data_IF_397377707580
#
_entry.id   IF_397377707580
#
_cell.length_a   1.000
_cell.length_b   1.000
_cell.length_c   1.000
_cell.angle_alpha   90.00
_cell.angle_beta   90.00
_cell.angle_gamma   90.00
#
_symmetry.space_group_name_H-M   'P 1'
#
loop_
_entity.id
_entity.type
_entity.pdbx_description
1 polymer ?
#
# COMPACT_ATOMS: atom_id res chain seq x y z
N UNK A 1 -36.22 -37.27 48.60
CA UNK A 1 -36.59 -35.64 48.50
C UNK A 1 -35.56 -34.93 48.97
N UNK A 2 -36.01 -33.86 47.58
CA UNK A 2 -34.79 -33.04 48.14
C UNK A 2 -34.54 -31.72 49.55
N UNK A 3 -33.46 -31.51 49.64
CA UNK A 3 -33.57 -30.14 49.82
C UNK A 3 -31.59 -29.79 49.75
N UNK A 4 -31.59 -29.16 49.47
CA UNK A 4 -30.54 -28.21 49.38
C UNK A 4 -29.97 -27.30 50.41
N UNK A 5 -28.35 -27.88 50.99
CA UNK A 5 -27.70 -27.01 51.81
C UNK A 5 -26.71 -26.35 50.45
N UNK A 6 -26.11 -25.13 50.85
CA UNK A 6 -24.99 -24.48 50.07
C UNK A 6 -23.57 -25.18 50.38
N UNK A 7 -22.83 -24.94 48.90
CA UNK A 7 -21.61 -25.33 49.15
C UNK A 7 -20.66 -24.16 49.39
N UNK A 8 -19.39 -24.27 49.59
CA UNK A 8 -18.78 -22.67 50.35
C UNK A 8 -18.23 -22.69 48.84
N UNK A 9 -17.82 -21.16 48.75
CA UNK A 9 -16.54 -20.79 47.81
C UNK A 9 -15.74 -21.68 47.03
N UNK A 10 -15.30 -21.49 45.84
CA UNK A 10 -14.19 -21.92 45.46
C UNK A 10 -13.39 -21.36 45.58
N UNK A 11 -12.09 -20.79 46.40
CA UNK A 11 -10.95 -19.74 46.53
C UNK A 11 -10.54 -19.72 44.90
N UNK A 12 -10.19 -18.77 44.85
CA UNK A 12 -9.83 -18.67 42.99
C UNK A 12 -8.21 -19.36 43.14
N UNK A 13 -8.44 -20.21 41.86
CA UNK A 13 -7.11 -20.45 41.31
C UNK A 13 -5.62 -19.89 41.56
N UNK A 14 -4.45 -20.17 42.32
CA UNK A 14 -3.11 -19.51 42.38
C UNK A 14 -2.66 -19.36 40.29
N UNK A 15 -1.60 -18.59 40.38
CA UNK A 15 -1.01 -17.71 38.97
C UNK A 15 -0.31 -19.03 38.50
N UNK A 16 -0.83 -20.14 37.54
CA UNK A 16 0.05 -21.08 36.68
C UNK A 16 1.57 -20.11 36.14
N UNK A 17 2.69 -19.97 37.28
CA UNK A 17 3.85 -19.80 36.35
C UNK A 17 4.23 -20.83 35.63
N UNK A 18 5.01 -20.31 34.09
CA UNK A 18 5.98 -20.95 33.80
C UNK A 18 5.60 -22.65 33.51
N UNK A 19 4.81 -22.86 31.77
CA UNK A 19 5.51 -23.41 31.11
C UNK A 19 5.53 -22.79 29.57
N UNK A 20 7.39 -22.55 29.70
CA UNK A 20 8.54 -22.73 28.71
C UNK A 20 8.24 -23.64 27.84
N UNK A 21 8.13 -23.45 26.76
CA UNK A 21 8.48 -24.48 25.65
C UNK A 21 9.94 -24.28 25.00
N UNK A 22 11.25 -24.67 25.78
CA UNK A 22 12.28 -24.47 25.32
C UNK A 22 12.49 -24.44 24.08
N UNK A 23 13.15 -23.75 22.96
CA UNK A 23 13.93 -24.16 22.07
C UNK A 23 15.63 -23.74 22.36
N UNK A 24 16.31 -24.28 22.88
CA UNK A 24 17.71 -24.10 23.54
C UNK A 24 18.38 -23.35 22.12
N UNK A 25 18.75 -22.62 21.99
CA UNK A 25 20.11 -21.22 21.62
C UNK A 25 21.02 -21.60 23.15
N UNK A 26 22.30 -21.92 23.24
CA UNK A 26 23.18 -22.01 24.22
C UNK A 26 24.08 -20.73 23.60
N UNK A 27 24.11 -19.80 24.68
CA UNK A 27 25.90 -19.12 24.78
C UNK A 27 25.30 -17.62 25.55
N UNK A 28 25.15 -17.38 26.99
CA UNK A 28 26.19 -17.15 27.70
C UNK A 28 26.80 -15.55 27.46
N UNK A 29 25.96 -14.47 28.37
CA UNK A 29 26.80 -13.56 29.37
C UNK A 29 26.13 -12.17 28.83
N UNK A 30 25.75 -11.47 29.91
CA UNK A 30 25.29 -9.99 29.67
C UNK A 30 24.23 -9.22 29.77
N UNK A 31 23.63 -8.96 31.16
CA UNK A 31 22.04 -8.21 30.79
C UNK A 31 22.08 -6.76 30.25
N UNK A 32 20.81 -6.34 29.40
CA UNK A 32 20.45 -5.18 29.74
C UNK A 32 18.66 -5.88 29.30
N UNK A 33 17.78 -6.11 30.18
CA UNK A 33 16.47 -5.89 29.93
C UNK A 33 15.85 -5.14 29.30
N UNK A 34 15.85 -5.13 28.06
CA UNK A 34 15.02 -4.57 27.15
C UNK A 34 12.96 -4.34 27.57
N UNK A 35 12.61 -3.77 28.38
CA UNK A 35 11.47 -3.59 28.67
C UNK A 35 10.48 -3.10 27.10
N UNK A 36 9.83 -4.21 26.91
CA UNK A 36 9.27 -3.63 25.90
C UNK A 36 7.23 -3.73 26.31
N UNK A 37 7.36 -2.75 27.11
CA UNK A 37 5.70 -1.86 27.08
C UNK A 37 6.45 -0.78 26.12
N UNK A 38 5.96 -0.82 25.01
CA UNK A 38 5.52 -0.04 23.70
C UNK A 38 4.19 0.92 24.21
N UNK A 39 4.52 1.83 25.08
CA UNK A 39 3.27 2.95 25.46
C UNK A 39 3.25 3.16 23.90
N UNK A 40 1.56 3.28 23.50
CA UNK A 40 1.27 3.74 22.07
C UNK A 40 1.45 5.18 22.63
N UNK A 41 2.64 5.68 22.32
CA UNK A 41 2.91 7.47 22.91
C UNK A 41 2.32 8.26 21.48
N UNK A 42 0.86 8.34 21.45
CA UNK A 42 0.33 9.21 21.02
C UNK A 42 1.23 10.81 20.95
N UNK A 43 2.06 10.80 20.01
CA UNK A 43 2.83 12.00 19.39
C UNK A 43 2.01 13.32 19.74
N UNK A 44 2.34 13.55 21.09
CA UNK A 44 1.77 14.89 21.40
C UNK A 44 2.21 16.07 21.35
N UNK A 45 3.27 16.48 19.91
CA UNK A 45 3.58 17.07 19.26
C UNK A 45 2.74 17.71 18.23
N UNK A 46 2.17 18.52 19.06
CA UNK A 46 1.07 20.01 18.42
C UNK A 46 1.93 20.65 17.52
N UNK A 47 3.08 20.05 16.47
CA UNK A 47 3.57 21.11 15.45
C UNK A 47 2.21 21.03 14.47
N UNK A 48 1.90 22.40 14.78
CA UNK A 48 0.90 23.08 13.47
C UNK A 48 1.72 22.56 12.37
N UNK A 49 1.32 21.73 11.10
CA UNK A 49 1.26 21.38 10.32
C UNK A 49 1.09 22.52 9.53
N UNK A 50 1.90 23.20 8.85
CA UNK A 50 1.71 24.12 7.89
C UNK A 50 1.16 22.99 6.62
N UNK A 51 -0.55 24.22 6.80
CA UNK A 51 -0.99 23.00 5.74
C UNK A 51 -0.39 23.16 4.28
N UNK A 52 0.13 22.32 3.81
CA UNK A 52 0.60 22.17 2.15
C UNK A 52 0.25 22.76 1.44
N UNK A 53 -0.25 24.14 1.13
CA UNK A 53 -1.44 24.83 0.68
C UNK A 53 -1.62 23.92 -1.03
N UNK A 54 -0.42 23.68 -1.91
CA UNK A 54 -0.07 23.21 -3.01
C UNK A 54 -1.06 21.24 -2.61
N UNK A 55 -1.07 21.02 -1.88
CA UNK A 55 -1.59 19.37 -1.40
C UNK A 55 -2.51 19.46 -1.34
N UNK A 56 -3.68 20.62 -0.51
CA UNK A 56 -4.89 21.54 -0.27
C UNK A 56 -5.52 22.04 -1.11
N UNK A 57 -5.26 22.69 -2.13
CA UNK A 57 -5.83 23.60 -3.00
C UNK A 57 -7.11 22.82 -4.27
N UNK A 58 -6.79 21.75 -4.65
CA UNK A 58 -7.87 21.37 -4.85
C UNK A 58 -9.11 21.30 -3.99
N UNK A 59 -9.18 20.59 -2.57
CA UNK A 59 -10.55 20.76 -2.24
C UNK A 59 -10.85 22.46 -2.43
N UNK A 60 -10.38 23.58 -2.32
CA UNK A 60 -10.67 24.82 -2.00
C UNK A 60 -11.03 25.15 -3.33
N UNK A 61 -10.20 24.68 -4.09
CA UNK A 61 -11.27 24.91 -5.41
C UNK A 61 -12.51 24.09 -5.97
N UNK A 62 -12.19 23.01 -5.59
CA UNK A 62 -13.82 22.59 -6.00
C UNK A 62 -14.53 22.61 -5.25
N UNK A 63 -14.54 22.92 -3.55
CA UNK A 63 -15.27 24.11 -3.24
C UNK A 63 -15.87 25.49 -3.48
N UNK A 64 -14.88 26.26 -3.92
CA UNK A 64 -15.31 27.12 -4.83
C UNK A 64 -15.93 27.23 -6.05
N UNK A 65 -15.14 26.32 -7.09
CA UNK A 65 -16.12 26.03 -7.92
C UNK A 65 -17.69 24.96 -7.96
N UNK A 66 -18.07 24.28 -7.10
CA UNK A 66 -19.51 23.82 -6.73
C UNK A 66 -20.21 25.42 -6.08
N UNK A 67 -19.55 26.30 -5.27
CA UNK A 67 -20.38 27.31 -5.02
C UNK A 67 -20.53 28.62 -6.10
N UNK A 68 -19.71 28.59 -6.84
CA UNK A 68 -20.34 29.44 -8.26
C UNK A 68 -21.07 28.68 -8.79
N UNK A 69 -20.56 27.23 -9.32
CA UNK A 69 -21.80 26.44 -10.29
C UNK A 69 -22.90 26.67 -9.57
N UNK A 70 -23.30 26.37 -8.34
CA UNK A 70 -24.70 26.42 -7.73
C UNK A 70 -25.28 27.98 -7.83
N UNK A 71 -24.41 29.26 -7.44
CA UNK A 71 -25.33 30.71 -7.97
C UNK A 71 -25.68 31.11 -9.62
N UNK A 72 -24.74 30.41 -10.13
CA UNK A 72 -24.61 30.09 -11.84
C UNK A 72 -26.16 29.64 -11.83
N UNK A 73 -26.27 28.78 -11.50
CA UNK A 73 -27.67 28.10 -11.36
C UNK A 73 -28.89 28.37 -10.80
N UNK A 74 -28.77 28.90 -10.13
CA UNK A 74 -29.84 30.09 -9.46
C UNK A 74 -30.17 30.91 -10.76
N UNK A 75 -28.98 31.69 -11.10
CA UNK A 75 -29.54 32.75 -12.14
C UNK A 75 -29.69 32.10 -13.61
N UNK A 76 -29.32 31.16 -14.22
CA UNK A 76 -29.52 30.63 -15.14
C UNK A 76 -30.42 28.90 -15.28
N UNK A 77 -31.33 28.88 -14.90
CA UNK A 77 -31.38 27.14 -14.73
C UNK A 77 -31.97 26.68 -15.91
N UNK A 78 -30.94 26.55 -17.14
CA UNK A 78 -31.34 24.84 -17.77
C UNK A 78 -31.17 23.68 -17.26
N UNK A 79 -32.25 22.92 -17.47
CA UNK A 79 -32.93 22.09 -17.39
C UNK A 79 -32.64 20.80 -18.27
N UNK A 80 -30.84 20.44 -18.37
CA UNK A 80 -30.37 19.15 -19.12
C UNK A 80 -30.94 18.11 -18.49
N UNK A 81 -31.48 17.30 -19.44
CA UNK A 81 -31.38 15.49 -18.91
C UNK A 81 -30.68 15.01 -18.02
N UNK A 82 -31.40 14.44 -17.16
CA UNK A 82 -30.40 14.03 -15.67
C UNK A 82 -29.58 12.97 -16.21
N UNK A 83 -28.32 12.94 -16.98
CA UNK A 83 -27.30 11.74 -17.73
C UNK A 83 -27.04 10.79 -16.66
N UNK A 84 -26.56 11.45 -15.25
CA UNK A 84 -26.30 10.52 -14.10
C UNK A 84 -27.05 11.08 -12.90
N UNK A 85 -27.00 10.02 -12.40
CA UNK A 85 -28.17 9.99 -10.61
C UNK A 85 -26.83 10.76 -9.41
N UNK A 86 -26.07 11.41 -9.86
CA UNK A 86 -25.13 11.40 -8.56
C UNK A 86 -25.65 12.94 -8.74
N UNK A 87 -25.56 13.70 -7.40
CA UNK A 87 -25.74 14.84 -6.96
C UNK A 87 -24.46 15.67 -7.36
N UNK A 88 -24.62 16.84 -7.87
CA UNK A 88 -23.98 17.89 -7.68
C UNK A 88 -22.52 18.02 -7.23
N UNK A 89 -22.77 17.81 -5.47
CA UNK A 89 -22.00 17.20 -4.57
C UNK A 89 -21.19 16.30 -4.30
N UNK A 90 -21.87 15.07 -5.03
CA UNK A 90 -21.22 13.96 -5.31
C UNK A 90 -20.20 13.98 -6.66
N UNK A 91 -19.99 14.75 -7.38
CA UNK A 91 -19.43 14.88 -8.61
C UNK A 91 -18.19 15.55 -8.20
N UNK A 92 -18.70 16.75 -7.14
CA UNK A 92 -17.51 17.25 -7.10
C UNK A 92 -16.68 16.40 -5.82
N UNK A 93 -17.57 16.21 -4.88
CA UNK A 93 -16.38 15.64 -4.14
C UNK A 93 -15.85 14.35 -4.37
N UNK A 94 -16.04 13.60 -5.68
CA UNK A 94 -15.20 12.87 -6.38
C UNK A 94 -14.03 13.14 -6.48
N UNK A 95 -14.20 14.59 -7.62
CA UNK A 95 -12.72 14.87 -8.60
C UNK A 95 -12.25 15.70 -7.26
N UNK A 96 -12.62 16.46 -6.44
CA UNK A 96 -11.83 16.96 -5.36
C UNK A 96 -11.14 15.81 -5.02
N UNK A 97 -11.40 14.81 -4.29
CA UNK A 97 -11.09 13.91 -3.74
C UNK A 97 -9.62 13.04 -4.71
N UNK A 98 -10.18 12.99 -5.68
CA UNK A 98 -9.79 12.52 -6.96
C UNK A 98 -8.55 13.49 -7.41
N UNK A 99 -8.51 14.45 -7.41
CA UNK A 99 -7.24 15.45 -7.89
C UNK A 99 -6.15 15.81 -6.51
N UNK A 100 -7.15 15.46 -5.46
CA UNK A 100 -6.04 16.10 -4.12
C UNK A 100 -4.88 14.66 -3.96
N UNK A 101 -5.82 13.01 -4.32
CA UNK A 101 -4.82 12.24 -4.33
C UNK A 101 -3.87 12.17 -5.29
N UNK A 102 -4.23 12.76 -6.62
CA UNK A 102 -3.08 12.79 -7.82
C UNK A 102 -2.08 13.73 -6.63
N UNK A 103 -2.41 15.03 -6.32
CA UNK A 103 -1.38 16.11 -6.24
C UNK A 103 -0.27 15.18 -5.27
N UNK A 104 -1.16 14.75 -3.87
CA UNK A 104 -0.53 13.95 -2.71
C UNK A 104 0.65 12.92 -3.19
N UNK A 105 0.22 12.05 -4.88
CA UNK A 105 0.86 11.43 -5.31
C UNK A 105 2.16 12.07 -6.21
N UNK A 106 1.90 12.64 -6.34
CA UNK A 106 2.54 13.47 -7.24
C UNK A 106 3.91 14.22 -6.56
N UNK A 107 3.75 14.58 -5.58
CA UNK A 107 4.46 15.44 -3.92
C UNK A 107 5.77 14.10 -3.96
N UNK A 108 4.75 13.51 -3.57
CA UNK A 108 5.60 12.04 -3.28
C UNK A 108 6.54 11.46 -3.86
N UNK A 109 6.07 11.13 -5.49
CA UNK A 109 6.77 10.68 -6.53
C UNK A 109 8.22 11.92 -6.62
N UNK A 110 7.88 13.49 -6.53
CA UNK A 110 8.89 14.10 -6.14
C UNK A 110 9.96 13.89 -5.59
N UNK A 111 9.53 13.45 -4.20
CA UNK A 111 10.59 13.23 -3.00
C UNK A 111 11.12 11.82 -3.34
N UNK A 112 10.33 10.93 -3.68
CA UNK A 112 11.56 10.09 -4.27
C UNK A 112 12.65 10.07 -5.71
N UNK A 113 11.82 10.60 -6.61
CA UNK A 113 13.17 11.33 -7.46
C UNK A 113 14.30 12.08 -6.56
N UNK A 114 13.91 12.87 -5.82
CA UNK A 114 15.18 13.72 -4.96
C UNK A 114 16.64 12.72 -4.48
N UNK A 115 15.75 11.72 -3.67
CA UNK A 115 16.53 10.49 -3.63
C UNK A 115 16.93 9.77 -4.04
N UNK A 116 18.42 9.64 -4.28
CA UNK A 116 18.57 8.55 -5.36
C UNK A 116 18.36 7.05 -4.97
N UNK A 117 18.12 6.65 -3.49
CA UNK A 117 17.91 5.30 -3.45
C UNK A 117 16.35 4.66 -3.15
N UNK A 118 15.56 5.75 -2.75
CA UNK A 118 14.54 5.68 -3.26
C UNK A 118 13.96 5.46 -4.92
N UNK A 119 14.79 6.33 -5.91
CA UNK A 119 14.36 6.68 -7.11
C UNK A 119 14.93 4.77 -7.59
N UNK A 120 16.21 4.48 -7.23
CA UNK A 120 16.42 2.97 -7.39
C UNK A 120 15.31 1.99 -6.98
N UNK A 121 14.79 2.01 -5.99
CA UNK A 121 14.01 1.00 -5.66
C UNK A 121 12.76 1.57 -6.48
N UNK A 122 12.42 2.05 -6.55
CA UNK A 122 11.12 2.16 -7.45
C UNK A 122 11.19 1.95 -8.82
N UNK A 123 12.63 2.40 -9.45
CA UNK A 123 12.84 1.80 -10.73
C UNK A 123 12.75 0.74 -11.51
N UNK A 124 13.41 -0.47 -9.88
CA UNK A 124 12.51 -1.92 -9.57
C UNK A 124 11.93 -2.01 -9.76
N UNK A 125 10.52 -1.47 -9.22
CA UNK A 125 9.68 -1.85 -9.31
C UNK A 125 8.95 -1.84 -11.15
N UNK A 126 9.87 -0.31 -11.46
CA UNK A 126 9.16 -0.35 -13.10
C UNK A 126 10.41 -1.19 -14.50
N UNK A 127 10.73 -1.78 -13.82
CA UNK A 127 11.51 -2.77 -14.30
C UNK A 127 11.10 -4.13 -14.59
N UNK A 128 10.21 -4.45 -13.67
CA UNK A 128 9.78 -5.56 -13.22
C UNK A 128 8.23 -5.36 -13.70
N UNK A 129 7.61 -4.31 -14.12
CA UNK A 129 5.95 -4.34 -15.02
C UNK A 129 6.82 -4.68 -16.16
N UNK A 130 8.02 -4.22 -17.11
CA UNK A 130 8.44 -4.59 -18.36
C UNK A 130 9.11 -6.01 -18.70
N UNK A 131 8.84 -6.76 -17.41
CA UNK A 131 9.86 -8.04 -17.38
C UNK A 131 8.73 -9.00 -18.40
N UNK A 132 9.13 -10.01 -19.35
CA UNK A 132 8.33 -11.07 -19.38
C UNK A 132 8.06 -12.13 -18.26
N UNK A 133 6.64 -12.43 -18.55
CA UNK A 133 6.77 -13.84 -17.68
C UNK A 133 7.67 -14.79 -17.41
N UNK A 134 8.54 -15.20 -18.20
CA UNK A 134 9.56 -15.92 -18.28
C UNK A 134 10.97 -15.30 -17.02
N UNK A 135 10.92 -13.98 -17.64
CA UNK A 135 11.53 -13.33 -16.35
C UNK A 135 11.33 -13.49 -14.80
N UNK A 136 10.45 -12.98 -15.26
CA UNK A 136 9.53 -13.17 -13.79
C UNK A 136 9.74 -14.21 -12.85
N UNK A 137 9.68 -15.81 -13.70
CA UNK A 137 9.70 -16.82 -13.08
C UNK A 137 11.09 -17.36 -12.89
N UNK A 138 12.16 -17.06 -13.82
CA UNK A 138 13.51 -17.42 -13.77
C UNK A 138 13.94 -16.68 -12.10
N UNK A 139 13.58 -15.86 -11.61
CA UNK A 139 13.99 -14.46 -10.35
C UNK A 139 13.12 -15.50 -9.22
N UNK A 140 11.82 -15.65 -9.73
CA UNK A 140 11.31 -16.59 -8.60
C UNK A 140 12.30 -17.89 -8.24
N UNK A 141 12.02 -18.83 -9.41
CA UNK A 141 12.69 -20.13 -9.24
C UNK A 141 13.98 -20.21 -8.83
N UNK A 142 15.18 -19.33 -9.11
CA UNK A 142 16.20 -19.04 -8.64
C UNK A 142 16.10 -18.78 -7.12
N UNK A 143 15.40 -17.87 -6.91
CA UNK A 143 15.05 -17.42 -5.03
C UNK A 143 14.65 -18.64 -4.37
N UNK A 144 13.53 -19.90 -5.15
CA UNK A 144 13.27 -20.69 -4.76
C UNK A 144 14.40 -21.71 -4.06
N UNK A 145 15.45 -22.29 -4.83
CA UNK A 145 16.08 -23.24 -4.78
C UNK A 145 17.48 -22.34 -3.71
N UNK A 146 17.48 -21.00 -3.19
CA UNK A 146 17.95 -20.74 -2.52
C UNK A 146 17.82 -20.49 -1.17
N UNK A 147 16.23 -20.47 -1.01
CA UNK A 147 15.83 -20.03 -0.14
C UNK A 147 15.05 -21.34 0.75
N UNK A 148 15.21 -22.46 -0.21
CA UNK A 148 14.54 -24.28 0.24
C UNK A 148 15.62 -24.68 0.71
N UNK A 149 16.81 -24.62 0.73
CA UNK A 149 18.16 -25.63 0.95
C UNK A 149 18.19 -25.36 2.53
N UNK A 150 17.52 -26.18 3.51
CA UNK A 150 18.28 -26.22 4.79
C UNK A 150 16.95 -25.70 6.11
N UNK A 151 18.07 -25.74 6.92
CA UNK A 151 17.11 -25.64 8.42
C UNK A 151 16.13 -23.47 8.45
N UNK A 152 17.49 -22.75 7.57
CA UNK A 152 17.19 -21.70 7.59
C UNK A 152 15.96 -21.16 7.03
N UNK A 153 15.40 -22.14 5.90
CA UNK A 153 14.22 -21.57 4.91
C UNK A 153 13.46 -21.82 5.62
N UNK A 154 13.15 -22.82 6.71
CA UNK A 154 11.83 -23.32 7.34
C UNK A 154 11.72 -21.97 8.39
N UNK A 155 12.65 -21.76 8.78
CA UNK A 155 12.66 -20.30 9.85
C UNK A 155 11.96 -18.96 8.95
N UNK A 156 12.63 -18.56 7.80
CA UNK A 156 12.12 -17.69 6.92
C UNK A 156 10.98 -17.68 6.80
N UNK A 157 10.77 -18.99 5.90
CA UNK A 157 8.88 -19.19 5.81
C UNK A 157 8.32 -19.32 6.53
N UNK A 158 8.54 -19.27 8.11
CA UNK A 158 7.45 -19.19 9.08
C UNK A 158 7.40 -17.62 9.22
N UNK A 159 8.80 -16.91 9.37
CA UNK A 159 8.68 -15.56 9.41
C UNK A 159 7.88 -14.44 8.40
N UNK A 160 7.84 -15.25 7.08
CA UNK A 160 6.98 -14.70 5.78
C UNK A 160 5.54 -15.09 6.37
N UNK A 161 5.30 -16.31 6.83
CA UNK A 161 3.71 -16.27 7.23
C UNK A 161 3.66 -16.00 8.09
N UNK A 162 4.09 -15.45 9.21
CA UNK A 162 4.03 -14.93 10.62
C UNK A 162 3.23 -13.12 10.01
N UNK A 163 4.31 -12.42 8.94
CA UNK A 163 4.18 -11.11 8.39
C UNK A 163 2.73 -11.30 7.76
N UNK A 164 2.40 -12.36 6.93
CA UNK A 164 1.06 -12.09 6.00
C UNK A 164 0.12 -12.66 6.44
N UNK A 165 0.33 -14.05 7.34
CA UNK A 165 -1.09 -14.36 8.07
C UNK A 165 -1.11 -14.44 9.63
N UNK A 166 -0.44 -14.89 10.10
CA UNK A 166 0.47 -14.63 11.93
C UNK A 166 -0.28 -13.31 12.57
N UNK A 167 -0.02 -12.06 12.13
CA UNK A 167 -0.74 -10.66 12.55
C UNK A 167 -1.85 -10.41 12.30
N UNK A 168 -2.35 -11.00 10.83
CA UNK A 168 -3.99 -11.17 10.55
C UNK A 168 -4.48 -10.92 12.00
N UNK A 169 -4.42 -12.25 12.67
CA UNK A 169 -5.83 -12.76 13.67
C UNK A 169 -5.21 -12.17 15.09
N UNK A 170 -4.51 -11.27 15.40
CA UNK A 170 -3.97 -9.80 16.45
C UNK A 170 -4.88 -9.03 16.13
N UNK A 171 -4.64 -8.92 14.73
CA UNK A 171 -5.13 -7.34 14.48
C UNK A 171 -6.63 -6.90 14.76
N UNK A 172 -6.36 -5.64 14.98
CA UNK A 172 -8.01 -4.44 15.52
C UNK A 172 -8.44 -4.50 14.20
N UNK A 173 -9.73 -4.48 13.96
CA UNK A 173 -10.61 -3.95 12.53
C UNK A 173 -9.93 -3.36 11.62
N UNK A 174 -9.45 -2.17 11.94
CA UNK A 174 -8.62 -0.50 11.17
C UNK A 174 -7.26 -1.54 11.00
N UNK A 175 -6.51 -2.28 11.39
CA UNK A 175 -5.52 -2.88 10.91
C UNK A 175 -5.32 -4.20 9.96
N UNK A 176 -6.86 -4.63 10.43
CA UNK A 176 -6.91 -5.88 8.85
C UNK A 176 -7.23 -5.02 7.67
N UNK A 177 -8.67 -4.02 8.23
CA UNK A 177 -8.37 -3.27 6.95
C UNK A 177 -7.02 -2.70 6.02
N UNK A 178 -6.31 -2.13 6.71
CA UNK A 178 -5.03 -1.80 6.51
C UNK A 178 -4.37 -2.84 6.42
N UNK A 179 -3.75 -3.81 6.30
CA UNK A 179 -3.37 -5.09 5.57
C UNK A 179 -4.18 -5.64 4.63
N UNK A 180 -5.44 -5.15 4.33
CA UNK A 180 -6.39 -5.63 3.05
C UNK A 180 -5.89 -4.66 1.50
N UNK A 181 -5.49 -3.69 2.20
CA UNK A 181 -5.54 -2.44 1.26
C UNK A 181 -3.97 -2.99 0.43
N UNK A 182 -3.54 -3.23 1.87
CA UNK A 182 -1.55 -3.50 1.41
C UNK A 182 -1.42 -4.61 0.44
N UNK A 183 -1.98 -6.05 1.19
CA UNK A 183 -1.94 -7.09 0.65
C UNK A 183 -2.97 -7.73 -0.34
N UNK A 184 -4.19 -7.29 -0.62
CA UNK A 184 -5.51 -7.70 -1.16
C UNK A 184 -5.15 -7.82 -2.60
N UNK A 185 -4.07 -7.38 -3.12
CA UNK A 185 -3.92 -6.80 -4.57
C UNK A 185 -3.30 -8.13 -5.31
N UNK A 186 -1.93 -8.44 -4.28
CA UNK A 186 -1.11 -9.78 -5.49
C UNK A 186 -1.96 -10.80 -4.60
N UNK A 187 -0.95 -12.18 -5.46
CA UNK A 187 -1.61 -13.09 -4.43
C UNK A 187 -0.07 -13.79 -4.41
N UNK A 188 -0.56 -14.44 -3.39
CA UNK A 188 0.51 -14.91 -2.03
C UNK A 188 1.20 -15.18 -2.40
N UNK A 189 1.53 -15.97 -3.69
CA UNK A 189 3.00 -16.55 -3.82
C UNK A 189 3.34 -15.61 -5.08
N UNK A 190 2.76 -14.49 -5.61
CA UNK A 190 3.64 -14.10 -6.31
C UNK A 190 4.16 -12.62 -5.22
N UNK A 191 3.50 -12.15 -4.06
CA UNK A 191 4.28 -12.10 -3.42
C UNK A 191 5.83 -12.80 -2.23
N UNK A 192 5.30 -13.75 -2.29
CA UNK A 192 6.38 -14.81 -1.21
C UNK A 192 7.54 -15.11 -2.52
N UNK A 193 7.51 -15.10 -3.51
CA UNK A 193 8.35 -15.19 -4.97
C UNK A 193 9.50 -13.77 -4.45
N UNK A 194 8.53 -12.39 -4.35
CA UNK A 194 9.71 -11.47 -4.41
C UNK A 194 10.33 -10.84 -3.03
N UNK A 195 9.86 -11.21 -2.20
CA UNK A 195 9.93 -11.61 -0.65
C UNK A 195 10.89 -12.38 -0.57
N UNK A 196 11.19 -13.64 -1.50
CA UNK A 196 12.14 -14.43 -1.52
C UNK A 196 13.32 -13.94 -2.70
N UNK A 197 13.08 -13.30 -3.52
CA UNK A 197 14.27 -12.90 -4.25
C UNK A 197 15.23 -12.01 -3.84
N UNK A 198 14.36 -11.19 -2.73
CA UNK A 198 15.05 -9.78 -2.54
C UNK A 198 15.90 -10.30 -1.03
N UNK A 199 15.72 -11.57 -0.32
CA UNK A 199 16.59 -12.04 0.96
C UNK A 199 17.59 -12.94 0.17
N UNK A 200 17.05 -13.56 -1.11
CA UNK A 200 18.10 -14.25 -1.46
C UNK A 200 18.93 -13.37 -2.14
N UNK A 201 18.82 -12.35 -2.78
CA UNK A 201 19.91 -11.37 -3.24
C UNK A 201 20.67 -10.64 -1.98
N UNK A 202 20.49 -10.14 -1.07
CA UNK A 202 21.51 -9.78 0.07
C UNK A 202 21.73 -10.60 0.78
N UNK A 203 21.72 -12.11 0.59
CA UNK A 203 22.52 -13.42 1.08
C UNK A 203 23.88 -13.39 0.24
N UNK A 204 23.40 -13.32 -0.99
CA UNK A 204 24.40 -13.21 -1.99
C UNK A 204 25.61 -12.04 -2.35
N UNK A 205 25.05 -11.17 -1.96
CA UNK A 205 25.52 -9.63 -1.63
C UNK A 205 26.15 -9.75 -0.21
N UNK A 206 26.09 -9.97 0.77
CA UNK A 206 26.84 -10.49 2.08
C UNK A 206 27.56 -11.60 1.56
N UNK A 207 27.70 -12.27 1.32
CA UNK A 207 28.68 -14.07 1.19
C UNK A 207 29.55 -12.92 0.53
N UNK A 208 29.39 -12.28 -0.86
CA UNK A 208 30.32 -11.63 -1.34
C UNK A 208 31.35 -10.84 -1.26
N UNK A 209 30.54 -9.74 -0.03
CA UNK A 209 31.25 -8.90 0.58
C UNK A 209 32.40 -9.05 2.12
N UNK A 210 31.87 -9.62 2.78
CA UNK A 210 32.25 -10.03 4.17
C UNK A 210 32.77 -11.64 4.62
N UNK A 211 32.19 -12.71 4.36
CA UNK A 211 32.01 -13.53 4.48
C UNK A 211 31.41 -13.83 5.93
N UNK A 212 30.66 -12.81 6.26
CA UNK A 212 30.08 -13.01 7.78
C UNK A 212 28.81 -12.90 7.57
N UNK A 213 27.79 -13.81 8.85
CA UNK A 213 26.37 -13.73 8.74
C UNK A 213 25.70 -11.99 8.96
N UNK A 214 24.96 -11.94 7.80
CA UNK A 214 24.49 -10.22 7.81
C UNK A 214 23.51 -10.40 9.01
N UNK A 215 23.32 -9.48 9.42
CA UNK A 215 22.29 -8.44 10.18
C UNK A 215 20.75 -9.06 9.31
N UNK A 216 20.23 -9.48 10.26
CA UNK A 216 18.59 -9.63 9.84
C UNK A 216 17.85 -8.52 9.19
N UNK A 217 17.75 -8.76 8.40
CA UNK A 217 16.93 -7.46 7.19
C UNK A 217 15.14 -7.31 8.35
N UNK A 218 15.19 -5.69 8.21
CA UNK A 218 13.73 -5.25 9.38
C UNK A 218 12.48 -5.55 8.41
N UNK A 219 11.85 -6.63 8.92
CA UNK A 219 10.74 -6.89 8.39
C UNK A 219 9.53 -6.63 7.89
N UNK A 220 9.63 -4.96 8.26
CA UNK A 220 8.76 -4.01 7.88
C UNK A 220 9.30 -3.77 6.44
N UNK A 221 10.59 -3.26 6.35
CA UNK A 221 10.93 -2.71 5.29
C UNK A 221 11.73 -3.72 3.67
N UNK A 222 11.29 -5.14 4.47
CA UNK A 222 10.87 -6.38 3.24
C UNK A 222 9.39 -6.23 3.30
N UNK A 223 8.76 -6.31 3.88
CA UNK A 223 7.24 -6.09 3.55
C UNK A 223 7.03 -4.94 2.58
N UNK A 224 7.36 -3.89 2.71
CA UNK A 224 7.07 -2.62 1.80
C UNK A 224 7.63 -2.95 0.65
N UNK A 225 8.92 -3.30 0.29
CA UNK A 225 9.52 -3.29 -0.76
C UNK A 225 9.08 -4.48 -1.55
N UNK A 226 9.03 -5.69 -0.96
CA UNK A 226 8.32 -6.69 -1.76
C UNK A 226 6.74 -6.53 -2.27
N UNK A 227 6.08 -6.07 -1.01
CA UNK A 227 4.62 -5.37 -1.71
C UNK A 227 4.72 -4.61 -2.59
N UNK A 228 5.85 -3.51 -3.00
CA UNK A 228 6.16 -2.64 -4.08
C UNK A 228 6.11 -3.38 -5.39
N UNK A 229 7.40 -4.54 -5.45
CA UNK A 229 7.41 -5.41 -6.73
C UNK A 229 6.74 -6.22 -7.18
N UNK A 230 5.75 -6.93 -6.14
CA UNK A 230 4.89 -7.34 -6.30
C UNK A 230 3.62 -6.71 -7.00
N UNK A 231 2.95 -5.74 -6.62
CA UNK A 231 2.03 -4.82 -7.04
C UNK A 231 2.77 -4.31 -8.53
N UNK A 232 4.04 -3.99 -8.94
CA UNK A 232 4.02 -3.90 -10.34
C UNK A 232 4.26 -5.09 -11.36
N UNK A 233 4.54 -6.16 -10.96
CA UNK A 233 4.06 -7.76 -11.13
C UNK A 233 2.84 -7.59 -11.99
N UNK A 234 1.47 -7.26 -10.88
CA UNK A 234 0.30 -7.07 -11.25
C UNK A 234 0.17 -6.04 -11.96
N UNK A 235 0.83 -4.96 -12.21
CA UNK A 235 0.42 -3.66 -13.16
C UNK A 235 -0.82 -3.86 -14.21
N UNK A 236 -0.61 -4.50 -15.17
CA UNK A 236 -1.19 -5.14 -16.12
C UNK A 236 -2.54 -5.20 -15.40
N UNK A 237 -2.62 -6.09 -14.38
CA UNK A 237 -3.82 -6.47 -14.38
C UNK A 237 -4.85 -5.75 -13.54
N UNK A 238 -4.24 -4.36 -12.69
CA UNK A 238 -4.56 -3.03 -12.27
C UNK A 238 -5.27 -2.51 -13.32
N UNK A 239 -4.41 -2.10 -14.17
CA UNK A 239 -5.04 -1.31 -15.27
C UNK A 239 -5.88 -1.88 -16.28
N UNK A 240 -5.79 -3.42 -16.23
CA UNK A 240 -7.19 -4.02 -16.70
C UNK A 240 -8.36 -3.83 -16.34
N UNK A 241 -8.17 -4.02 -14.38
CA UNK A 241 -9.18 -3.93 -13.76
C UNK A 241 -9.56 -1.92 -14.02
N UNK A 242 -9.00 -1.31 -13.61
CA UNK A 242 -9.50 0.41 -13.81
C UNK A 242 -10.26 0.34 -15.23
N UNK A 243 -9.50 -0.14 -16.23
CA UNK A 243 -10.48 0.09 -17.49
C UNK A 243 -11.64 -0.92 -17.54
N UNK A 244 -12.18 -1.97 -17.14
CA UNK A 244 -13.37 -2.75 -16.98
C UNK A 244 -13.72 -1.79 -16.05
N UNK A 245 -13.66 -1.39 -14.44
CA UNK A 245 -14.34 -0.77 -13.87
C UNK A 245 -14.72 0.82 -14.79
N UNK A 246 -14.29 1.55 -15.56
CA UNK A 246 -14.47 2.46 -16.20
C UNK A 246 -15.43 2.07 -17.25
N UNK A 247 -15.43 1.13 -18.08
CA UNK A 247 -16.16 0.73 -18.87
C UNK A 247 -17.66 0.15 -18.62
N UNK A 248 -17.52 -0.30 -17.45
CA UNK A 248 -18.88 -0.98 -16.47
C UNK A 248 -19.73 0.25 -16.18
N UNK A 249 -18.83 1.45 -15.37
CA UNK A 249 -19.70 2.56 -15.25
C UNK A 249 -19.65 3.46 -16.48
N UNK A 250 -19.51 3.21 -17.25
CA UNK A 250 -19.73 4.10 -18.95
C UNK A 250 -21.05 3.35 -19.43
N UNK A 251 -21.01 2.17 -19.20
CA UNK A 251 -22.27 0.92 -19.99
C UNK A 251 -23.47 1.29 -18.75
N UNK A 252 -23.40 1.40 -17.68
CA UNK A 252 -24.40 1.56 -16.63
C UNK A 252 -24.97 2.91 -17.05
N UNK A 253 -24.95 3.39 -17.65
CA UNK A 253 -25.28 5.20 -17.80
C UNK A 253 -26.42 5.04 -18.97
N UNK A 254 -26.46 4.38 -19.87
CA UNK A 254 -27.43 4.49 -20.90
C UNK A 254 -28.74 3.31 -19.93
N UNK A 255 -27.69 2.48 -19.61
CA UNK A 255 -29.16 1.29 -18.55
C UNK A 255 -29.67 2.40 -18.01
N UNK A 256 -29.23 3.19 -17.04
CA UNK A 256 -29.97 3.83 -15.71
C UNK A 256 -30.68 5.08 -16.88
N UNK A 257 -30.42 5.81 -17.66
CA UNK A 257 -31.36 6.54 -18.36
C UNK A 257 -32.53 6.03 -19.25
N UNK A 258 -32.61 4.29 -19.48
CA UNK A 258 -33.41 3.37 -20.25
C UNK A 258 -34.79 2.94 -18.89
N UNK A 259 -34.10 2.68 -17.57
CA UNK A 259 -35.04 2.60 -16.72
C UNK A 259 -35.31 3.83 -15.86
N UNK A 260 -35.11 4.85 -15.99
CA UNK A 260 -35.79 6.19 -15.70
C UNK A 260 -36.46 6.33 -17.25
N UNK A 261 -36.64 6.33 -18.15
CA UNK A 261 -37.25 6.61 -19.00
C UNK A 261 -38.80 5.33 -18.94
N UNK A 262 -38.34 4.67 -18.95
CA UNK A 262 -39.48 3.58 -18.50
C UNK A 262 -40.50 3.28 -17.03
N UNK A 263 -39.71 4.26 -16.37
CA UNK A 263 -40.38 4.90 -14.92
C UNK A 263 -40.00 3.64 -13.75
N UNK A 264 -39.73 2.28 -14.40
CA UNK A 264 -39.27 1.24 -13.29
C UNK A 264 -38.14 1.45 -12.33
N UNK A 265 -39.48 2.00 -11.11
CA UNK A 265 -38.62 2.14 -9.69
C UNK A 265 -37.38 1.28 -9.23
N UNK A 266 -37.95 -0.22 -9.38
CA UNK A 266 -37.24 -1.01 -8.97
C UNK A 266 -35.86 -1.66 -9.75
N UNK A 267 -35.69 -1.09 -11.11
CA UNK A 267 -34.42 -0.77 -12.08
C UNK A 267 -33.74 0.53 -11.61
N UNK A 268 -34.51 1.55 -11.46
CA UNK A 268 -33.59 2.34 -11.54
C UNK A 268 -32.78 2.70 -10.26
N UNK A 269 -33.58 2.67 -8.88
CA UNK A 269 -33.21 2.79 -7.58
C UNK A 269 -31.54 2.06 -7.29
N UNK A 270 -31.32 0.29 -7.80
CA UNK A 270 -30.51 -0.30 -7.74
C UNK A 270 -29.55 -0.36 -8.81
N UNK A 271 -29.30 0.78 -10.03
CA UNK A 271 -28.73 1.16 -10.68
C UNK A 271 -27.93 2.33 -10.28
N UNK A 272 -28.60 3.36 -9.31
CA UNK A 272 -28.18 4.70 -8.90
C UNK A 272 -27.34 3.58 -8.04
N UNK A 273 -27.61 2.39 -7.03
CA UNK A 273 -26.38 2.77 -6.47
C UNK A 273 -25.03 1.69 -6.75
N UNK A 274 -25.39 1.02 -7.97
CA UNK A 274 -23.89 0.22 -8.71
C UNK A 274 -23.12 1.32 -9.01
N UNK A 275 -23.90 2.50 -9.82
CA UNK A 275 -23.04 3.89 -9.94
C UNK A 275 -22.18 4.46 -9.08
N UNK A 276 -22.61 4.78 -7.79
CA UNK A 276 -22.00 4.86 -6.46
C UNK A 276 -21.01 4.27 -6.58
N UNK A 277 -20.98 3.09 -6.23
CA UNK A 277 -20.26 1.84 -5.82
C UNK A 277 -19.15 1.62 -7.15
N UNK A 278 -19.40 1.66 -8.26
CA UNK A 278 -18.42 1.86 -9.48
C UNK A 278 -17.77 2.87 -9.27
N UNK A 279 -18.26 4.18 -8.71
CA UNK A 279 -17.28 5.55 -8.97
C UNK A 279 -16.31 5.44 -7.53
N UNK A 280 -16.85 4.67 -6.18
CA UNK A 280 -16.04 4.67 -5.24
C UNK A 280 -15.07 3.84 -5.52
N UNK A 281 -15.07 2.71 -6.22
CA UNK A 281 -14.68 1.64 -6.83
C UNK A 281 -13.19 2.05 -7.74
N UNK A 282 -13.70 2.92 -8.60
CA UNK A 282 -13.03 3.93 -9.50
C UNK A 282 -11.96 5.02 -9.08
N UNK A 283 -12.57 5.64 -7.93
CA UNK A 283 -11.70 6.31 -7.32
C UNK A 283 -10.23 5.76 -6.10
N UNK A 284 -10.85 4.57 -5.91
CA UNK A 284 -10.02 3.97 -4.90
C UNK A 284 -8.92 3.04 -5.53
N UNK A 285 -9.25 2.19 -6.56
CA UNK A 285 -8.41 1.91 -7.51
C UNK A 285 -7.23 3.00 -8.32
N UNK A 286 -7.86 3.57 -8.61
CA UNK A 286 -6.93 4.78 -9.57
C UNK A 286 -6.36 4.98 -8.61
N UNK A 287 -7.01 6.41 -7.55
CA UNK A 287 -6.26 7.26 -6.93
C UNK A 287 -5.65 7.29 -5.39
N UNK A 288 -6.44 6.26 -4.67
CA UNK A 288 -6.05 5.79 -3.24
C UNK A 288 -5.01 4.76 -3.58
N UNK A 289 -4.63 4.21 -4.53
CA UNK A 289 -4.09 2.80 -4.53
C UNK A 289 -2.71 3.85 -5.31
N UNK A 290 -3.00 4.76 -6.10
CA UNK A 290 -1.29 5.14 -6.58
C UNK A 290 -1.18 6.29 -5.41
N UNK A 291 -1.79 6.94 -4.92
CA UNK A 291 -0.80 7.51 -3.60
C UNK A 291 -0.19 6.61 -2.49
N UNK A 292 -1.06 5.29 -2.60
CA UNK A 292 -0.31 4.56 -1.75
C UNK A 292 0.66 3.88 -1.82
N UNK A 293 1.05 3.56 -3.19
CA UNK A 293 2.56 2.89 -3.60
C UNK A 293 3.46 3.65 -3.77
N UNK A 294 3.28 5.27 -3.89
CA UNK A 294 4.39 6.00 -3.65
C UNK A 294 5.13 6.53 -2.01
N UNK A 295 3.64 6.64 -1.00
CA UNK A 295 3.90 6.71 0.27
C UNK A 295 4.45 5.64 0.78
N UNK A 296 4.00 4.54 0.36
CA UNK A 296 4.71 3.68 1.06
C UNK A 296 6.34 3.55 0.84
N UNK A 297 6.57 3.32 -0.41
CA UNK A 297 8.24 3.22 -0.60
C UNK A 297 9.07 4.14 0.13
N UNK A 298 8.16 5.26 0.19
CA UNK A 298 9.40 6.55 1.44
C UNK A 298 9.23 6.16 2.49
N UNK A 299 8.46 5.16 3.41
CA UNK A 299 8.53 4.37 4.78
C UNK A 299 9.95 3.54 4.96
N UNK A 300 10.39 3.20 4.11
CA UNK A 300 11.96 2.28 4.34
C UNK A 300 12.94 3.04 4.91
N UNK A 301 12.68 2.28 6.08
CA UNK A 301 14.35 3.23 6.92
C UNK A 301 16.13 2.93 6.26
N UNK A 302 15.70 1.50 5.90
CA UNK A 302 17.36 1.01 5.10
C UNK A 302 16.96 1.25 3.67
N UNK A 303 17.07 2.47 3.39
CA UNK A 303 17.20 2.59 2.08
C UNK A 303 18.34 2.13 1.10
N UNK A 304 19.45 2.69 1.34
CA UNK A 304 20.56 2.22 0.85
C UNK A 304 20.69 1.02 0.46
N UNK A 305 20.71 -0.14 1.79
CA UNK A 305 20.67 -1.29 1.71
C UNK A 305 19.48 -1.85 0.67
N UNK A 306 18.35 -1.88 1.18
CA UNK A 306 17.47 -2.24 -0.33
C UNK A 306 17.55 -1.57 -1.84
N UNK A 307 18.31 -0.52 -2.04
CA UNK A 307 18.70 0.38 -2.84
C UNK A 307 19.58 -0.91 -4.02
N UNK A 308 20.64 -1.30 -2.88
CA UNK A 308 22.00 -1.80 -3.38
C UNK A 308 21.16 -3.42 -3.61
N UNK A 309 20.57 -4.03 -2.70
CA UNK A 309 19.71 -5.12 -3.19
C UNK A 309 18.96 -5.18 -4.76
N UNK A 310 18.19 -4.25 -4.83
CA UNK A 310 17.38 -4.05 -6.57
C UNK A 310 18.36 -4.17 -7.04
N UNK A 311 19.23 -2.91 -7.29
CA UNK A 311 20.68 -2.91 -8.43
C UNK A 311 21.45 -4.46 -8.65
N UNK A 312 21.65 -5.00 -7.79
CA UNK A 312 21.68 -6.54 -7.59
C UNK A 312 20.70 -7.39 -8.71
N UNK A 313 19.68 -7.11 -8.03
CA UNK A 313 18.57 -8.24 -8.64
C UNK A 313 18.28 -8.03 -9.69
N UNK A 314 18.67 -7.01 -10.66
CA UNK A 314 18.22 -6.90 -11.96
C UNK A 314 19.51 -6.20 -12.96
N UNK A 315 20.79 -6.12 -12.31
CA UNK A 315 22.03 -6.24 -12.91
C UNK A 315 22.09 -5.12 -14.56
N UNK A 316 21.41 -3.81 -14.25
CA UNK A 316 21.42 -3.45 -15.52
C UNK A 316 22.05 -1.86 -14.88
N UNK A 317 23.31 -1.52 -16.13
CA UNK A 317 23.95 -0.38 -16.24
C UNK A 317 22.89 0.73 -17.05
N UNK A 318 21.42 0.36 -17.10
CA UNK A 318 20.56 1.02 -17.32
C UNK A 318 19.77 1.78 -16.08
N UNK A 319 19.80 1.66 -14.91
CA UNK A 319 19.33 2.30 -13.97
C UNK A 319 19.91 3.64 -13.66
N UNK A 320 21.54 3.65 -14.18
CA UNK A 320 22.13 4.45 -13.77
C UNK A 320 21.62 5.72 -14.62
N UNK A 321 21.43 5.22 -16.06
CA UNK A 321 20.90 6.22 -17.02
C UNK A 321 19.67 6.50 -16.86
N UNK A 322 18.71 6.07 -16.65
CA UNK A 322 17.12 6.21 -15.86
C UNK A 322 17.01 7.27 -14.62
N UNK A 323 18.02 6.96 -13.79
CA UNK A 323 17.82 7.71 -12.31
C UNK A 323 18.36 9.32 -13.31
N UNK A 324 19.45 9.06 -13.91
CA UNK A 324 19.91 10.53 -15.01
C UNK A 324 18.49 10.99 -15.80
N UNK A 325 17.91 10.40 -16.36
CA UNK A 325 16.88 10.59 -17.26
C UNK A 325 15.80 11.21 -16.35
N UNK A 326 15.17 10.42 -15.36
CA UNK A 326 14.52 11.22 -14.22
C UNK A 326 14.51 12.22 -13.36
N UNK A 327 15.64 12.73 -13.22
CA UNK A 327 16.44 13.55 -12.68
C UNK A 327 16.16 15.17 -13.84
N UNK A 328 16.22 14.80 -14.83
CA UNK A 328 15.92 15.48 -15.96
C UNK A 328 14.70 16.34 -16.61
N UNK A 329 13.54 15.00 -16.20
CA UNK A 329 12.02 15.20 -16.23
C UNK A 329 11.73 16.21 -15.22
N UNK A 330 12.53 16.14 -13.83
CA UNK A 330 11.93 17.39 -12.57
C UNK A 330 12.28 18.41 -13.41
N UNK A 331 11.81 19.70 -13.47
CA UNK A 331 12.35 21.13 -13.86
C UNK A 331 12.57 21.77 -12.59
N UNK A 332 13.90 22.68 -12.78
CA UNK A 332 14.12 23.16 -11.60
C UNK A 332 13.15 24.78 -10.92
N UNK A 333 12.04 24.60 -11.74
CA UNK A 333 11.22 25.67 -11.34
C UNK A 333 10.26 24.85 -10.23
N UNK A 334 10.04 23.00 -10.30
CA UNK A 334 9.26 22.73 -9.31
C UNK A 334 9.73 22.31 -8.25
N UNK A 335 11.33 22.30 -8.09
CA UNK A 335 12.26 22.53 -7.02
C UNK A 335 11.80 23.69 -6.19
N UNK A 336 11.70 24.47 -6.24
CA UNK A 336 11.35 26.19 -5.99
C UNK A 336 9.96 26.03 -5.43
N UNK A 337 8.77 25.03 -6.14
CA UNK A 337 7.78 25.34 -5.27
C UNK A 337 7.21 24.07 -4.27
N UNK A 338 8.57 23.37 -4.10
CA UNK A 338 8.30 21.96 -2.97
C UNK A 338 9.45 22.25 -1.92
N UNK A 339 9.89 23.39 -1.90
CA UNK A 339 10.75 23.85 -0.72
C UNK A 339 10.03 24.23 0.45
N UNK A 340 10.05 23.75 1.37
CA UNK A 340 9.52 24.01 2.49
C UNK A 340 10.26 25.46 3.25
N UNK A 341 10.52 26.73 2.44
CA UNK A 341 10.66 26.89 3.74
C UNK A 341 9.93 27.91 4.74
#
# INVERSE_FOLDING_TARGET
MEANGVPPKPSSPPDNSDREVLVITSTSGGGNSIDHSESVVLDSSSRVRRIDIMKNAPIGGFALAYCAHRLYRRYCPRRLPVFTPFKLTELYFFWGSALTLSCYAFVSFADIIRDRDLLTIYLGGDAVAHMTAKQREEISSSSDQILFRGTRGVTFRSALESIRVGLYDTYTPFQKLNWWHHHARHDRRTWDAWAGAVVATDVKLNQRASGEVPDPLAISDLDICATHLADYSSLEQYTQMDNRLSIAFGMSIPFAMLARRTGLRMLYLPMNGLQRILLAAILYQSFVVLHSRFENIKKIKDKGRYAAIVTAMFHNSSFDKAIEEHRRIVPPELDSLFRDD
#
